data_IF_040282723615
#
_entry.id   IF_040282723615
#
_cell.length_a   1.000
_cell.length_b   1.000
_cell.length_c   1.000
_cell.angle_alpha   90.00
_cell.angle_beta   90.00
_cell.angle_gamma   90.00
#
_symmetry.space_group_name_H-M   'P 1'
#
loop_
_entity.id
_entity.type
_entity.pdbx_description
1 polymer ?
#
# COMPACT_ATOMS: atom_id res chain seq x y z
N UNK A 1 31.68 31.85 54.34
CA UNK A 1 30.47 31.77 55.39
C UNK A 1 29.41 32.16 54.90
N UNK A 2 29.61 34.41 54.50
CA UNK A 2 28.64 34.85 53.80
C UNK A 2 27.97 34.81 52.43
N UNK A 3 29.32 33.94 51.37
CA UNK A 3 28.32 33.59 50.55
C UNK A 3 27.51 32.46 50.44
N UNK A 4 26.84 31.76 51.41
CA UNK A 4 26.03 30.33 51.54
C UNK A 4 25.06 31.04 52.02
N UNK A 5 24.96 32.03 53.06
CA UNK A 5 23.60 32.73 53.41
C UNK A 5 22.84 33.20 52.38
N UNK A 6 24.01 34.26 51.38
CA UNK A 6 23.00 34.73 50.17
C UNK A 6 22.54 34.17 49.24
N UNK A 7 23.28 32.62 48.96
CA UNK A 7 22.49 31.53 48.04
C UNK A 7 21.19 31.06 49.02
N UNK A 8 21.24 30.44 50.16
CA UNK A 8 20.25 30.31 50.31
C UNK A 8 18.60 31.48 50.67
N UNK A 9 19.29 32.21 50.83
CA UNK A 9 18.45 33.62 51.02
C UNK A 9 17.24 33.73 49.72
N UNK A 10 18.38 33.52 48.45
CA UNK A 10 17.68 33.59 46.66
C UNK A 10 16.76 32.33 46.50
N UNK A 11 17.05 31.43 47.26
CA UNK A 11 16.31 30.16 47.12
C UNK A 11 14.80 30.37 47.60
N UNK A 12 15.12 30.59 48.77
CA UNK A 12 13.93 30.71 49.77
C UNK A 12 13.05 31.61 49.10
N UNK A 13 13.32 33.07 48.30
CA UNK A 13 12.72 33.84 47.70
C UNK A 13 12.45 33.26 46.70
N UNK A 14 12.62 32.66 45.78
CA UNK A 14 12.18 32.35 44.93
C UNK A 14 11.20 31.25 44.58
N UNK A 15 11.38 30.33 45.99
CA UNK A 15 10.57 29.19 46.01
C UNK A 15 9.16 30.17 46.79
N UNK A 16 9.39 30.72 47.41
CA UNK A 16 7.99 31.78 48.29
C UNK A 16 7.65 32.79 46.69
N UNK A 17 8.41 33.04 46.19
CA UNK A 17 6.91 33.59 44.49
C UNK A 17 6.76 32.94 43.69
N UNK A 18 7.35 31.42 43.70
CA UNK A 18 6.45 30.50 42.76
C UNK A 18 5.31 29.87 43.30
N UNK A 19 5.43 29.60 44.67
CA UNK A 19 3.97 29.26 45.50
C UNK A 19 2.82 30.22 45.32
N UNK A 20 3.38 31.51 45.46
CA UNK A 20 2.04 32.76 45.27
C UNK A 20 1.73 32.97 43.98
N UNK A 21 2.60 33.07 43.09
CA UNK A 21 1.90 32.99 41.73
C UNK A 21 1.17 31.60 40.90
N UNK A 22 1.30 30.26 41.28
CA UNK A 22 0.54 29.78 41.64
C UNK A 22 -0.84 29.25 42.60
N UNK A 23 -0.73 29.96 43.68
CA UNK A 23 -2.21 30.10 44.54
C UNK A 23 -3.52 31.13 43.83
N UNK A 24 -2.96 32.16 43.05
CA UNK A 24 -3.18 33.39 42.28
C UNK A 24 -3.25 33.13 40.86
N UNK A 25 -3.14 32.31 40.45
CA UNK A 25 -3.27 31.37 39.02
C UNK A 25 -4.61 31.01 38.80
N UNK A 26 -4.49 29.51 40.26
CA UNK A 26 -5.44 28.73 40.77
C UNK A 26 -6.88 29.61 40.46
N UNK A 27 -6.82 30.67 41.87
CA UNK A 27 -8.27 31.91 41.91
C UNK A 27 -9.00 32.54 40.74
N UNK A 28 -7.71 32.77 39.66
CA UNK A 28 -8.03 33.70 39.01
C UNK A 28 -9.22 32.84 37.50
N UNK A 29 -8.65 31.37 37.58
CA UNK A 29 -8.97 30.64 36.77
C UNK A 29 -11.04 30.55 36.72
N UNK A 30 -11.61 31.01 35.90
CA UNK A 30 -13.11 30.77 35.97
C UNK A 30 -13.46 29.56 36.08
N UNK A 31 -14.32 29.45 37.13
CA UNK A 31 -15.27 27.50 37.29
C UNK A 31 -16.02 27.88 36.34
N UNK A 32 -15.15 26.51 35.09
CA UNK A 32 -15.81 25.73 34.27
C UNK A 32 -16.80 25.04 34.78
N UNK A 33 -18.17 25.76 35.05
CA UNK A 33 -19.37 24.43 35.35
C UNK A 33 -19.65 24.17 33.73
N UNK A 34 -19.46 22.71 34.34
CA UNK A 34 -19.76 21.92 32.65
C UNK A 34 -21.42 22.32 32.59
N UNK A 35 -21.56 23.03 31.76
CA UNK A 35 -23.15 22.81 31.05
C UNK A 35 -23.93 21.45 31.42
N UNK A 36 -24.99 21.73 31.86
CA UNK A 36 -25.71 20.01 31.57
C UNK A 36 -25.38 20.09 29.62
N UNK A 37 -25.09 18.78 29.16
CA UNK A 37 -25.21 18.51 28.46
C UNK A 37 -26.32 17.84 28.14
N UNK A 38 -27.12 18.24 27.69
CA UNK A 38 -28.58 17.71 27.06
C UNK A 38 -28.25 16.71 26.74
N UNK A 39 -28.56 15.34 26.81
CA UNK A 39 -27.98 14.02 25.81
C UNK A 39 -29.34 14.56 24.73
N UNK A 40 -28.58 15.18 23.71
CA UNK A 40 -29.35 14.94 22.37
C UNK A 40 -28.56 13.71 21.63
N UNK A 41 -29.89 12.30 22.47
CA UNK A 41 -29.49 11.25 21.48
C UNK A 41 -29.89 12.00 19.66
N UNK A 42 -28.80 12.15 19.02
CA UNK A 42 -28.19 12.17 18.38
C UNK A 42 -28.58 10.84 17.42
N UNK A 43 -29.71 10.31 16.75
CA UNK A 43 -29.11 9.20 16.65
C UNK A 43 -29.42 9.25 14.94
N UNK A 44 -28.07 9.73 14.50
CA UNK A 44 -27.28 10.16 13.45
C UNK A 44 -27.05 8.91 12.85
N UNK A 45 -27.92 7.74 12.23
CA UNK A 45 -28.08 7.35 11.39
C UNK A 45 -26.66 7.40 10.53
N UNK A 46 -25.44 6.36 10.29
CA UNK A 46 -24.73 6.74 9.74
C UNK A 46 -24.49 6.93 8.39
N UNK A 47 -23.92 7.64 7.28
CA UNK A 47 -23.94 8.34 6.28
C UNK A 47 -24.05 7.09 5.58
N UNK A 48 -25.25 7.31 4.57
CA UNK A 48 -25.36 6.33 3.46
C UNK A 48 -24.21 6.00 2.90
N UNK A 49 -23.20 4.48 3.11
CA UNK A 49 -22.65 3.95 2.54
C UNK A 49 -22.55 4.40 1.22
N UNK A 50 -21.34 4.63 0.80
CA UNK A 50 -21.31 4.71 -1.02
C UNK A 50 -21.09 3.51 -1.13
N UNK A 51 -21.87 2.75 -2.19
CA UNK A 51 -21.65 1.39 -2.33
C UNK A 51 -20.41 1.45 -3.02
N UNK A 52 -19.42 0.60 -1.83
CA UNK A 52 -17.99 -0.59 -2.36
C UNK A 52 -18.39 -0.68 -3.64
N UNK A 53 -17.53 -0.47 -4.53
CA UNK A 53 -17.18 -1.07 -5.76
C UNK A 53 -17.22 -2.80 -5.93
N UNK A 54 -17.75 -3.25 -6.90
CA UNK A 54 -17.44 -4.78 -7.03
C UNK A 54 -16.44 -5.34 -7.59
N UNK A 55 -16.14 -6.76 -7.39
CA UNK A 55 -15.54 -7.27 -8.50
C UNK A 55 -15.41 -6.84 -9.86
N UNK A 56 -16.49 -7.21 -10.30
CA UNK A 56 -17.10 -7.22 -12.00
C UNK A 56 -16.72 -5.95 -12.01
N UNK A 57 -17.11 -5.20 -11.45
CA UNK A 57 -17.22 -2.87 -11.94
C UNK A 57 -15.29 -2.98 -11.86
N UNK A 58 -14.88 -3.28 -10.28
CA UNK A 58 -13.17 -3.28 -10.85
C UNK A 58 -12.24 -3.93 -11.75
N UNK A 59 -13.10 -4.76 -12.33
CA UNK A 59 -12.18 -5.70 -13.53
C UNK A 59 -12.78 -4.83 -15.11
N UNK A 60 -13.31 -4.04 -15.21
CA UNK A 60 -14.34 -3.30 -16.14
C UNK A 60 -13.65 -1.62 -15.96
N UNK A 61 -12.54 -0.96 -15.01
CA UNK A 61 -12.50 -0.04 -15.01
C UNK A 61 -11.52 0.53 -16.28
N UNK A 62 -12.02 1.29 -16.88
CA UNK A 62 -11.17 1.98 -17.84
C UNK A 62 -10.18 2.49 -17.47
N UNK A 63 -7.86 1.90 -17.85
CA UNK A 63 -7.15 2.97 -17.68
C UNK A 63 -6.54 3.15 -18.96
N UNK A 64 -6.02 4.19 -19.24
CA UNK A 64 -5.00 4.49 -20.01
C UNK A 64 -3.59 3.62 -20.10
N UNK A 65 -3.18 3.05 -20.90
CA UNK A 65 -2.07 3.12 -21.72
C UNK A 65 -0.67 4.28 -21.38
N UNK A 66 0.32 4.11 -21.60
CA UNK A 66 1.39 5.23 -21.92
C UNK A 66 0.96 5.98 -23.49
N UNK A 67 0.06 5.22 -24.53
CA UNK A 67 -0.06 5.43 -25.54
C UNK A 67 -1.71 6.07 -25.88
N UNK A 68 -2.73 6.42 -24.85
CA UNK A 68 -3.61 7.05 -24.12
C UNK A 68 -4.58 5.93 -24.93
N UNK A 69 -4.33 4.72 -25.28
CA UNK A 69 -5.39 4.11 -25.40
C UNK A 69 -6.07 2.95 -24.11
N UNK A 70 -7.15 3.04 -24.34
CA UNK A 70 -7.79 2.67 -22.92
C UNK A 70 -8.35 1.18 -23.04
N UNK A 71 -7.73 0.38 -21.61
CA UNK A 71 -7.91 -0.89 -21.68
C UNK A 71 -8.68 -1.09 -20.13
N UNK A 72 -9.15 -2.27 -20.33
CA UNK A 72 -9.71 -2.86 -18.80
C UNK A 72 -8.95 -4.26 -18.17
N UNK A 73 -9.15 -4.57 -17.53
CA UNK A 73 -8.87 -5.80 -17.07
C UNK A 73 -9.61 -7.00 -17.60
N UNK A 74 -10.55 -6.42 -17.89
CA UNK A 74 -11.41 -7.75 -18.83
C UNK A 74 -11.17 -7.69 -20.12
N UNK A 75 -9.87 -6.92 -20.30
CA UNK A 75 -9.37 -7.37 -21.66
C UNK A 75 -8.43 -8.38 -22.28
N UNK A 76 -8.12 -9.48 -20.97
CA UNK A 76 -7.36 -9.90 -20.65
C UNK A 76 -7.94 -11.62 -20.62
N UNK A 77 -9.44 -11.73 -20.44
CA UNK A 77 -9.63 -12.81 -20.30
C UNK A 77 -9.76 -13.65 -21.15
N UNK A 78 -9.60 -14.87 -20.43
CA UNK A 78 -9.39 -16.36 -20.85
C UNK A 78 -7.87 -16.48 -20.44
N UNK A 79 -7.25 -15.62 -20.10
CA UNK A 79 -6.10 -15.49 -19.96
C UNK A 79 -5.66 -15.84 -17.59
N UNK A 80 -4.54 -16.39 -17.57
CA UNK A 80 -4.11 -16.07 -16.01
C UNK A 80 -3.35 -14.84 -16.07
N UNK A 81 -3.93 -13.91 -15.14
CA UNK A 81 -3.92 -12.37 -15.51
C UNK A 81 -3.04 -11.83 -13.49
N UNK A 82 -1.43 -11.73 -14.52
CA UNK A 82 -0.90 -11.24 -12.71
C UNK A 82 -1.31 -9.57 -12.87
N UNK A 83 -1.58 -9.04 -12.28
CA UNK A 83 -1.93 -7.72 -12.06
C UNK A 83 -1.05 -7.14 -10.83
N UNK A 84 -0.05 -6.21 -11.07
CA UNK A 84 0.75 -5.85 -10.19
C UNK A 84 0.86 -4.25 -10.40
N UNK A 85 0.25 -3.96 -8.87
CA UNK A 85 0.59 -2.26 -8.66
C UNK A 85 1.31 -1.65 -8.17
N UNK A 86 2.12 -0.57 -8.59
CA UNK A 86 3.47 -0.39 -8.25
C UNK A 86 3.42 1.05 -8.79
N UNK A 87 4.90 2.13 -8.34
CA UNK A 87 5.31 2.87 -8.09
C UNK A 87 6.86 3.51 -8.20
N UNK A 88 6.87 4.21 -9.52
CA UNK A 88 8.55 4.39 -9.93
C UNK A 88 9.63 5.22 -8.57
N UNK A 89 8.51 5.48 -7.91
CA UNK A 89 9.61 6.14 -6.51
C UNK A 89 9.04 4.80 -5.58
N UNK A 90 8.74 4.07 -5.86
CA UNK A 90 8.83 2.61 -4.36
C UNK A 90 10.02 1.39 -4.93
N UNK A 91 11.21 1.45 -4.12
CA UNK A 91 12.43 0.33 -4.20
C UNK A 91 12.05 -0.70 -4.22
N UNK A 92 11.31 -1.10 -3.94
CA UNK A 92 11.25 -2.86 -4.05
C UNK A 92 10.11 -3.40 -5.16
N UNK A 93 9.58 -1.92 -5.87
CA UNK A 93 8.55 -2.25 -6.91
C UNK A 93 9.66 -2.61 -8.08
N UNK A 94 10.73 -1.66 -7.99
CA UNK A 94 11.41 -1.45 -9.12
C UNK A 94 12.25 -2.76 -8.95
N UNK A 95 12.85 -3.62 -7.85
CA UNK A 95 13.53 -4.41 -7.70
C UNK A 95 12.83 -5.73 -8.09
N UNK A 96 11.61 -5.44 -8.54
CA UNK A 96 10.36 -6.68 -8.37
C UNK A 96 9.99 -6.32 -9.93
N UNK A 97 10.48 -5.78 -10.72
CA UNK A 97 9.99 -5.67 -12.53
C UNK A 97 10.92 -6.46 -13.59
N UNK A 98 12.12 -7.11 -13.32
CA UNK A 98 12.99 -7.97 -13.96
C UNK A 98 12.35 -9.27 -13.81
N UNK A 99 12.26 -9.62 -12.73
CA UNK A 99 11.36 -10.71 -12.36
C UNK A 99 10.03 -11.08 -13.05
N UNK A 100 9.32 -9.93 -13.22
CA UNK A 100 7.64 -10.03 -13.66
C UNK A 100 8.06 -10.05 -15.52
N UNK A 101 9.40 -9.12 -15.70
CA UNK A 101 9.71 -9.24 -17.44
C UNK A 101 9.84 -10.73 -17.88
N UNK A 102 11.42 -11.75 -16.86
CA UNK A 102 11.33 -12.81 -16.92
C UNK A 102 9.94 -13.94 -16.87
N UNK A 103 8.94 -13.66 -15.83
CA UNK A 103 8.21 -14.56 -15.94
C UNK A 103 6.96 -14.06 -17.06
N UNK A 104 7.19 -13.22 -17.32
CA UNK A 104 5.85 -13.01 -18.68
C UNK A 104 6.58 -13.52 -19.84
N UNK A 105 7.84 -13.76 -20.36
CA UNK A 105 8.33 -14.32 -21.44
C UNK A 105 8.38 -15.64 -21.50
N UNK A 106 8.97 -16.27 -19.96
CA UNK A 106 8.69 -17.92 -19.78
C UNK A 106 7.19 -18.04 -20.31
N UNK A 107 6.37 -17.68 -19.48
CA UNK A 107 5.06 -17.65 -19.65
C UNK A 107 3.67 -17.78 -20.27
N UNK A 108 3.95 -16.93 -20.90
CA UNK A 108 3.25 -15.98 -21.96
C UNK A 108 2.32 -16.77 -23.15
N UNK A 109 3.27 -17.70 -23.67
CA UNK A 109 2.99 -19.04 -24.93
C UNK A 109 1.85 -19.87 -23.79
N UNK A 110 1.97 -19.92 -22.37
CA UNK A 110 1.42 -21.20 -21.44
C UNK A 110 -0.21 -20.28 -21.13
N UNK A 111 -0.63 -19.01 -21.42
CA UNK A 111 -1.51 -18.36 -20.88
C UNK A 111 -1.75 -17.17 -20.03
N UNK A 112 0.03 -16.92 -19.65
CA UNK A 112 0.08 -15.92 -18.96
C UNK A 112 -0.08 -14.19 -19.36
N UNK A 113 -0.47 -13.68 -18.79
CA UNK A 113 -0.39 -11.98 -19.00
C UNK A 113 -0.27 -11.47 -17.57
N UNK A 114 0.70 -10.54 -17.93
CA UNK A 114 0.97 -9.23 -17.08
C UNK A 114 0.85 -8.21 -17.01
N UNK A 115 0.11 -7.56 -15.80
CA UNK A 115 -0.23 -5.72 -16.15
C UNK A 115 0.15 -5.18 -15.45
N UNK A 116 0.85 -4.55 -15.23
CA UNK A 116 1.60 -3.46 -14.59
C UNK A 116 0.89 -2.15 -14.41
N UNK A 117 -0.02 -1.94 -13.49
CA UNK A 117 -0.67 -0.42 -12.84
C UNK A 117 0.33 0.48 -12.37
N UNK A 118 0.47 1.56 -13.24
CA UNK A 118 1.55 2.74 -11.94
C UNK A 118 0.42 3.49 -11.28
N UNK A 119 0.33 3.57 -10.09
CA UNK A 119 -0.13 4.34 -8.94
C UNK A 119 0.88 5.32 -8.79
N UNK A 120 0.89 6.42 -9.84
CA UNK A 120 1.86 7.76 -9.98
C UNK A 120 1.16 8.71 -10.50
N UNK A 121 0.06 8.82 -9.74
CA UNK A 121 -0.89 9.46 -10.36
C UNK A 121 -0.72 10.88 -11.08
N UNK A 122 0.62 11.69 -10.07
CA UNK A 122 0.84 12.60 -10.75
C UNK A 122 1.66 13.21 -11.74
N UNK A 123 2.45 11.78 -12.24
CA UNK A 123 3.98 11.95 -12.97
C UNK A 123 3.59 10.82 -13.49
N UNK A 124 3.39 10.73 -14.92
CA UNK A 124 3.03 9.73 -16.21
C UNK A 124 4.45 9.68 -17.17
N UNK A 125 5.26 11.23 -16.94
CA UNK A 125 6.32 11.46 -16.99
C UNK A 125 7.47 10.36 -16.73
N UNK A 126 7.62 10.27 -15.67
CA UNK A 126 8.11 9.42 -14.27
C UNK A 126 8.14 8.01 -14.77
N UNK A 127 7.11 8.05 -15.30
CA UNK A 127 6.27 6.31 -15.52
C UNK A 127 7.40 5.90 -16.73
N UNK A 128 7.20 6.67 -17.66
CA UNK A 128 7.78 6.46 -19.02
C UNK A 128 9.73 7.04 -19.07
N UNK A 129 10.23 7.92 -17.93
CA UNK A 129 11.62 7.86 -18.05
C UNK A 129 11.82 6.60 -17.37
N UNK A 130 11.40 6.16 -16.24
CA UNK A 130 11.57 4.82 -15.92
C UNK A 130 11.71 3.65 -16.49
N UNK A 131 10.54 3.57 -17.73
CA UNK A 131 10.27 2.54 -18.58
C UNK A 131 11.66 2.45 -19.82
N UNK A 132 11.65 3.72 -20.50
CA UNK A 132 13.41 4.11 -20.79
C UNK A 132 14.55 3.60 -20.81
N UNK A 133 14.23 3.12 -19.38
CA UNK A 133 15.73 2.45 -18.39
C UNK A 133 15.75 1.16 -18.25
N UNK A 134 14.32 0.77 -18.31
CA UNK A 134 13.71 -0.83 -17.96
C UNK A 134 13.12 -1.33 -19.15
N UNK A 135 13.82 -2.23 -19.80
CA UNK A 135 12.42 -2.73 -20.81
C UNK A 135 11.72 -3.73 -20.30
N UNK A 136 10.74 -3.13 -20.13
CA UNK A 136 9.35 -4.09 -20.24
C UNK A 136 8.40 -4.76 -21.01
N UNK A 137 8.25 -5.76 -21.15
CA UNK A 137 7.31 -6.53 -21.97
C UNK A 137 5.86 -7.12 -21.71
N UNK A 138 5.57 -6.20 -20.74
CA UNK A 138 3.97 -6.47 -20.57
C UNK A 138 3.07 -5.14 -20.43
N UNK A 139 2.11 -4.74 -20.96
CA UNK A 139 1.50 -3.43 -20.59
C UNK A 139 1.64 -3.06 -19.18
N UNK A 140 1.75 -1.50 -19.76
CA UNK A 140 1.80 -0.81 -18.16
C UNK A 140 -0.06 -0.02 -18.73
N UNK A 141 -0.61 -0.01 -17.66
CA UNK A 141 -2.17 1.43 -17.30
C UNK A 141 -1.44 2.41 -16.13
N UNK A 142 -1.76 3.64 -16.52
CA UNK A 142 -2.30 4.78 -15.40
C UNK A 142 -3.12 4.29 -14.74
N UNK A 143 -2.73 4.09 -13.17
CA UNK A 143 -3.87 3.95 -12.39
C UNK A 143 -5.02 4.71 -12.26
N UNK A 144 -4.90 6.08 -12.20
CA UNK A 144 -5.33 7.05 -12.72
C UNK A 144 -6.74 7.38 -11.42
N UNK A 145 -6.32 7.28 -10.14
CA UNK A 145 -6.59 7.28 -8.53
C UNK A 145 -7.58 6.15 -8.53
N UNK A 146 -7.59 4.65 -9.16
CA UNK A 146 -8.45 3.51 -9.07
C UNK A 146 -7.84 2.73 -8.37
N UNK A 147 -6.55 2.64 -8.02
CA UNK A 147 -5.61 1.44 -7.89
C UNK A 147 -5.94 0.98 -6.51
N UNK A 148 -6.08 1.71 -5.55
CA UNK A 148 -6.66 1.11 -4.29
C UNK A 148 -8.30 0.66 -4.10
N UNK A 149 -9.33 0.89 -4.95
CA UNK A 149 -10.49 0.96 -4.69
C UNK A 149 -10.45 -0.66 -5.95
N UNK A 150 -9.81 -1.09 -6.67
CA UNK A 150 -9.39 -1.77 -7.61
C UNK A 150 -8.79 -3.07 -6.55
N UNK A 151 -8.03 -2.86 -5.73
CA UNK A 151 -7.59 -3.97 -4.79
C UNK A 151 -8.50 -4.68 -4.00
N UNK A 152 -9.35 -3.55 -3.51
CA UNK A 152 -10.33 -3.59 -2.30
C UNK A 152 -11.46 -4.27 -2.49
N UNK A 153 -11.93 -3.88 -3.86
CA UNK A 153 -12.95 -4.59 -4.64
C UNK A 153 -12.82 -5.77 -4.68
N UNK A 154 -11.48 -6.07 -5.14
CA UNK A 154 -11.07 -7.80 -5.60
C UNK A 154 -10.84 -8.27 -4.29
N UNK A 155 -11.00 -7.67 -3.20
CA UNK A 155 -10.44 -8.72 -1.75
C UNK A 155 -9.70 -8.47 -1.23
N UNK A 156 -9.21 -7.55 -1.85
CA UNK A 156 -7.23 -7.15 -0.89
C UNK A 156 -7.00 -6.03 -0.15
N UNK A 157 -6.40 -5.58 0.29
CA UNK A 157 -5.96 -4.57 1.51
C UNK A 157 -5.19 -3.79 0.80
N UNK A 158 -5.14 -2.83 0.00
CA UNK A 158 -4.22 -1.22 -0.27
C UNK A 158 -3.76 -0.62 0.79
N UNK A 159 -2.68 -1.23 1.46
CA UNK A 159 -2.17 -0.92 2.33
C UNK A 159 -0.83 -0.57 1.98
N UNK A 160 -0.09 -0.85 0.90
CA UNK A 160 1.80 -0.31 0.28
C UNK A 160 1.43 -0.83 -0.65
N UNK A 161 2.26 -0.25 -1.28
CA UNK A 161 3.10 -1.20 -2.63
C UNK A 161 4.85 -2.01 -2.16
N UNK A 162 4.53 -3.41 -3.34
CA UNK A 162 3.73 -3.38 -4.66
C UNK A 162 2.65 -4.19 -3.88
N UNK A 163 1.76 -4.58 -4.57
CA UNK A 163 0.56 -5.32 -4.61
C UNK A 163 0.32 -6.17 -5.92
N UNK A 164 0.23 -7.19 -5.42
CA UNK A 164 -0.03 -8.21 -7.02
C UNK A 164 -1.05 -9.06 -6.90
N UNK A 165 -1.92 -9.17 -7.69
CA UNK A 165 -3.47 -9.91 -8.25
C UNK A 165 -3.45 -10.80 -9.26
N UNK A 166 -3.69 -12.11 -8.60
CA UNK A 166 -3.53 -12.72 -9.93
C UNK A 166 -5.09 -13.32 -9.90
N UNK A 167 -5.54 -13.39 -11.40
CA UNK A 167 -6.99 -13.81 -11.59
C UNK A 167 -7.19 -14.65 -12.46
N UNK A 168 -7.49 -15.66 -12.41
CA UNK A 168 -8.11 -16.91 -13.38
C UNK A 168 -8.19 -16.25 -14.38
N UNK A 169 -8.55 -17.45 -15.49
CA UNK A 169 -8.96 -16.96 -17.03
C UNK A 169 -10.51 -16.29 -17.16
N UNK A 170 -11.62 -16.69 -16.13
CA UNK A 170 -12.41 -16.63 -15.88
C UNK A 170 -12.77 -14.81 -15.22
N UNK A 171 -11.47 -14.48 -14.85
CA UNK A 171 -11.41 -13.12 -14.03
C UNK A 171 -11.69 -13.00 -12.21
N UNK A 172 -12.00 -14.47 -12.27
CA UNK A 172 -11.96 -14.71 -10.33
C UNK A 172 -10.61 -14.47 -9.89
N UNK A 173 -10.67 -13.95 -8.60
CA UNK A 173 -9.30 -13.92 -7.90
C UNK A 173 -8.89 -15.21 -7.54
N UNK A 174 -7.79 -15.66 -8.07
CA UNK A 174 -6.82 -16.82 -7.54
C UNK A 174 -6.04 -16.47 -6.46
N UNK A 175 -5.44 -15.42 -6.09
CA UNK A 175 -4.59 -15.28 -5.29
C UNK A 175 -4.23 -13.73 -5.58
N UNK A 176 -4.16 -12.89 -4.09
CA UNK A 176 -3.33 -11.68 -3.60
C UNK A 176 -2.47 -11.53 -2.86
N UNK A 177 -1.28 -10.95 -3.18
CA UNK A 177 -0.49 -11.08 -2.88
C UNK A 177 0.38 -9.53 -2.25
N UNK A 178 0.58 -8.88 -1.25
CA UNK A 178 1.13 -7.82 -0.54
C UNK A 178 2.75 -7.64 -0.16
N UNK A 179 3.35 -6.96 -0.61
CA UNK A 179 4.81 -6.80 -0.69
C UNK A 179 5.40 -7.66 -1.92
N UNK A 180 7.25 -7.61 -1.94
CA UNK A 180 7.59 -7.82 -3.44
C UNK A 180 7.45 -9.35 -2.92
N UNK A 181 7.58 -10.31 -4.32
CA UNK A 181 7.84 -11.72 -4.07
C UNK A 181 9.21 -12.45 -4.06
N UNK A 182 9.70 -12.63 -3.38
CA UNK A 182 10.76 -13.51 -3.90
C UNK A 182 10.75 -14.24 -4.70
N UNK A 183 11.96 -14.69 -5.78
CA UNK A 183 11.59 -15.11 -7.31
C UNK A 183 10.91 -16.64 -7.00
N UNK A 184 11.72 -17.57 -6.27
CA UNK A 184 10.89 -18.81 -6.32
C UNK A 184 9.44 -19.09 -6.28
N UNK A 185 8.95 -17.90 -5.16
CA UNK A 185 7.72 -17.86 -4.65
C UNK A 185 6.68 -16.80 -5.98
N UNK A 186 7.18 -16.24 -6.47
CA UNK A 186 6.00 -15.13 -7.83
C UNK A 186 6.36 -16.28 -8.67
N UNK A 187 7.19 -17.29 -8.81
CA UNK A 187 7.64 -18.22 -10.51
C UNK A 187 6.02 -19.37 -9.89
N UNK A 188 6.40 -20.08 -8.47
CA UNK A 188 5.32 -20.79 -8.10
C UNK A 188 3.88 -20.13 -8.26
N UNK A 189 3.60 -19.24 -7.53
CA UNK A 189 2.71 -19.12 -7.73
C UNK A 189 1.88 -18.47 -9.23
N UNK A 190 2.78 -17.81 -10.13
CA UNK A 190 2.27 -18.04 -11.52
C UNK A 190 1.84 -19.09 -12.29
N UNK A 191 2.72 -20.70 -11.89
CA UNK A 191 2.64 -22.01 -11.93
C UNK A 191 1.74 -22.48 -11.66
N UNK A 192 0.76 -22.19 -10.07
CA UNK A 192 0.01 -22.89 -9.64
C UNK A 192 -1.35 -22.43 -10.16
N UNK A 193 -1.61 -21.02 -10.56
CA UNK A 193 -2.13 -20.25 -11.47
C UNK A 193 -2.54 -21.58 -13.24
N UNK A 194 -1.47 -21.09 -13.28
CA UNK A 194 -1.23 -22.19 -14.73
C UNK A 194 -1.77 -23.44 -15.03
N UNK A 195 -1.91 -23.94 -13.29
CA UNK A 195 -2.13 -25.47 -13.37
C UNK A 195 -0.96 -26.27 -13.52
N UNK A 196 0.32 -25.85 -13.54
CA UNK A 196 2.02 -26.34 -14.07
C UNK A 196 2.28 -26.66 -12.13
N UNK A 197 3.08 -28.17 -12.52
CA UNK A 197 3.44 -28.59 -10.99
C UNK A 197 4.25 -27.28 -10.72
N UNK A 198 4.15 -27.31 -9.29
CA UNK A 198 5.44 -26.24 -8.47
C UNK A 198 6.79 -27.12 -8.64
N UNK A 199 7.67 -25.63 -9.10
CA UNK A 199 9.36 -26.36 -8.89
C UNK A 199 10.09 -26.79 -7.81
N UNK A 200 10.60 -27.61 -8.31
CA UNK A 200 11.26 -28.30 -6.86
C UNK A 200 11.68 -27.26 -5.65
N UNK A 201 11.31 -27.67 -4.65
CA UNK A 201 11.85 -26.85 -3.86
C UNK A 201 13.30 -26.23 -3.43
N UNK A 202 13.91 -25.53 -3.62
CA UNK A 202 15.59 -25.67 -3.45
C UNK A 202 15.53 -26.18 -1.65
N UNK A 203 16.68 -27.49 -1.76
CA UNK A 203 16.90 -27.89 -0.32
C UNK A 203 17.48 -26.89 0.37
N UNK A 204 16.83 -26.52 1.40
CA UNK A 204 18.14 -25.56 2.06
C UNK A 204 19.17 -26.10 2.12
N UNK A 205 20.04 -25.01 1.96
CA UNK A 205 21.93 -24.91 1.52
C UNK A 205 22.06 -25.42 3.28
N UNK A 206 22.16 -26.82 3.67
CA UNK A 206 23.05 -26.85 5.35
C UNK A 206 24.09 -26.80 4.76
N UNK A 207 24.38 -25.82 5.54
CA UNK A 207 25.45 -24.81 6.00
C UNK A 207 26.02 -25.55 7.24
N UNK A 208 27.09 -26.79 6.59
CA UNK A 208 27.96 -27.95 7.19
C UNK A 208 29.06 -26.79 8.28
N UNK A 209 28.32 -26.03 9.28
CA UNK A 209 29.28 -25.73 10.32
C UNK A 209 30.26 -26.82 10.80
N UNK A 210 31.74 -26.61 9.79
CA UNK A 210 33.18 -27.21 10.55
C UNK A 210 33.51 -26.52 11.95
N UNK A 211 33.91 -27.84 12.36
CA UNK A 211 33.77 -27.67 13.84
C UNK A 211 35.69 -27.35 14.33
#
# INVERSE_FOLDING_TARGET
MKHTQATVLVIVILIAASAAGFGVYTWMQPAHHPAPVTSVAETSAPPPAIPAMSAAEALTISMNDLQGKPHSLDDWRGKVVLVNFWATWCPPCREEVPLLVKLQAKYAAQGLQIVGIATDEQSEQDVRDFLKRMVVNYPILMGDGHSADIVNALGGDFIGLPVSVVLDPDGSVFRINAGAMEPVDAENLVRAALKLPALPSAKPAVTTQAN
#
